data_IF_532356084918
#
_entry.id   IF_532356084918
#
_cell.length_a   1.000
_cell.length_b   1.000
_cell.length_c   1.000
_cell.angle_alpha   90.00
_cell.angle_beta   90.00
_cell.angle_gamma   90.00
#
_symmetry.space_group_name_H-M   'P 1'
#
loop_
_entity.id
_entity.type
_entity.pdbx_description
1 polymer ?
#
# COMPACT_ATOMS: atom_id res chain seq x y z
N UNK A 1 -10.16 -15.27 -4.15
CA UNK A 1 -9.05 -16.23 -3.47
C UNK A 1 -8.32 -17.65 -3.64
N UNK A 2 -7.61 -17.93 -3.87
CA UNK A 2 -6.86 -19.37 -4.78
C UNK A 2 -5.35 -19.70 -3.93
N UNK A 3 -5.09 -20.59 -3.60
CA UNK A 3 -4.01 -21.42 -2.94
C UNK A 3 -4.22 -23.20 -2.73
N UNK A 4 -3.47 -23.04 -1.68
CA UNK A 4 -3.42 -24.63 -0.86
C UNK A 4 -3.07 -24.22 0.03
N UNK A 5 -3.86 -25.06 1.29
CA UNK A 5 -3.42 -24.78 2.64
C UNK A 5 -3.56 -26.20 3.55
N UNK A 6 -2.79 -26.55 4.55
CA UNK A 6 -3.32 -27.48 5.42
C UNK A 6 -3.52 -26.77 6.99
N UNK A 7 -4.86 -26.62 7.18
CA UNK A 7 -4.68 -26.01 8.46
C UNK A 7 -6.49 -27.04 8.89
N UNK A 8 -6.08 -27.20 10.65
CA UNK A 8 -7.69 -27.79 10.85
C UNK A 8 -8.50 -26.60 11.67
N UNK A 9 -8.17 -25.83 10.89
CA UNK A 9 -9.07 -24.64 11.56
C UNK A 9 -10.06 -24.70 10.56
N UNK A 10 -11.23 -24.62 10.37
CA UNK A 10 -12.26 -23.87 9.38
C UNK A 10 -12.32 -22.59 9.31
N UNK A 11 -12.07 -21.60 8.50
CA UNK A 11 -12.32 -20.16 8.51
C UNK A 11 -13.02 -19.51 7.42
N UNK A 12 -14.26 -18.81 7.90
CA UNK A 12 -15.23 -18.65 7.21
C UNK A 12 -14.45 -17.19 5.66
N UNK A 13 -13.74 -17.97 4.54
CA UNK A 13 -13.27 -17.01 3.82
C UNK A 13 -14.04 -15.91 3.49
N UNK A 14 -15.03 -16.06 2.97
CA UNK A 14 -16.16 -15.23 2.43
C UNK A 14 -16.29 -14.29 3.31
N UNK A 15 -17.05 -14.22 4.80
CA UNK A 15 -16.61 -13.33 5.44
C UNK A 15 -15.52 -12.45 6.05
N UNK A 16 -14.50 -13.17 6.32
CA UNK A 16 -13.64 -12.58 6.32
C UNK A 16 -12.66 -11.48 5.16
N UNK A 17 -12.83 -12.07 3.90
CA UNK A 17 -12.45 -11.24 2.88
C UNK A 17 -13.96 -10.22 2.87
N UNK A 18 -14.90 -10.35 2.51
CA UNK A 18 -16.12 -8.75 3.30
C UNK A 18 -16.07 -8.29 3.80
N UNK A 19 -15.73 -8.14 5.08
CA UNK A 19 -15.06 -7.57 6.31
C UNK A 19 -14.27 -6.93 5.86
N UNK A 20 -12.75 -7.21 5.87
CA UNK A 20 -11.57 -6.51 5.53
C UNK A 20 -12.23 -5.90 4.17
N UNK A 21 -12.22 -5.76 2.90
CA UNK A 21 -13.06 -4.82 2.13
C UNK A 21 -13.89 -3.65 2.50
N UNK A 22 -14.93 -4.33 3.35
CA UNK A 22 -15.54 -3.10 4.27
C UNK A 22 -14.73 -2.44 5.23
N UNK A 23 -13.59 -3.03 5.91
CA UNK A 23 -12.81 -2.13 6.81
C UNK A 23 -12.07 -1.00 6.14
N UNK A 24 -11.56 -1.51 4.79
CA UNK A 24 -10.81 -0.67 4.02
C UNK A 24 -11.42 0.44 3.57
N UNK A 25 -12.87 0.50 3.75
CA UNK A 25 -14.30 1.86 3.27
C UNK A 25 -14.34 1.33 1.61
N UNK A 26 -14.51 0.29 1.68
CA UNK A 26 -15.06 -0.03 0.14
C UNK A 26 -16.97 -0.96 0.71
N UNK A 27 -17.65 0.15 1.27
CA UNK A 27 -18.85 -0.10 2.12
C UNK A 27 -20.07 0.36 1.53
N UNK A 28 -20.01 0.64 0.24
CA UNK A 28 -21.24 1.42 -0.23
C UNK A 28 -20.86 1.51 -1.94
N UNK A 29 -22.19 1.43 -2.76
CA UNK A 29 -22.32 1.79 -4.90
C UNK A 29 -21.16 3.09 -4.40
N UNK A 30 -21.20 4.12 -3.91
CA UNK A 30 -20.47 5.22 -3.89
C UNK A 30 -19.12 4.95 -4.34
N UNK A 31 -18.51 4.08 -3.45
CA UNK A 31 -16.96 3.34 -3.10
C UNK A 31 -16.62 2.98 -4.53
N UNK A 32 -17.47 2.77 -5.42
CA UNK A 32 -17.02 1.94 -6.85
C UNK A 32 -17.51 0.38 -6.80
N UNK A 33 -17.41 -0.13 -5.59
CA UNK A 33 -18.43 -1.43 -5.51
C UNK A 33 -18.21 -1.24 -3.86
N UNK A 34 -19.13 -2.24 -3.62
CA UNK A 34 -19.22 -2.62 -2.44
C UNK A 34 -19.36 -3.76 -1.72
N UNK A 35 -18.30 -4.33 -0.72
CA UNK A 35 -17.96 -5.30 0.00
C UNK A 35 -19.40 -6.34 0.40
N UNK A 36 -20.16 -5.49 0.77
CA UNK A 36 -21.31 -6.49 1.29
C UNK A 36 -21.92 -7.48 -0.02
N UNK A 37 -21.73 -6.72 -1.19
CA UNK A 37 -22.40 -7.17 -2.60
C UNK A 37 -21.66 -8.10 -3.00
N UNK A 38 -20.12 -7.76 -3.31
CA UNK A 38 -19.22 -8.18 -4.41
C UNK A 38 -19.19 -9.88 -4.15
N UNK A 39 -19.02 -10.56 -5.63
CA UNK A 39 -19.11 -11.64 -5.79
C UNK A 39 -17.70 -12.50 -5.13
N UNK A 40 -17.29 -13.06 -4.12
CA UNK A 40 -16.04 -13.80 -3.90
C UNK A 40 -15.88 -15.15 -4.27
N UNK A 41 -14.71 -15.50 -5.10
CA UNK A 41 -14.34 -17.06 -5.60
C UNK A 41 -13.15 -17.39 -4.95
N UNK A 42 -13.85 -18.20 -3.99
CA UNK A 42 -13.07 -19.34 -3.32
C UNK A 42 -12.47 -20.07 -4.07
N UNK A 43 -10.87 -20.63 -4.73
CA UNK A 43 -10.55 -21.66 -5.17
C UNK A 43 -9.44 -21.82 -4.01
N UNK A 44 -9.56 -22.49 -2.65
CA UNK A 44 -8.47 -22.98 -1.83
C UNK A 44 -8.79 -24.16 -1.52
N UNK A 45 -7.89 -24.72 -1.90
CA UNK A 45 -7.97 -26.29 -2.08
C UNK A 45 -6.90 -27.05 -0.86
N UNK A 46 -6.94 -27.83 -0.33
CA UNK A 46 -6.35 -28.22 0.87
C UNK A 46 -5.01 -28.91 0.32
N UNK A 47 -3.96 -28.95 0.89
CA UNK A 47 -2.42 -29.13 0.20
C UNK A 47 -2.33 -30.88 -0.01
N UNK A 48 -1.76 -31.08 -0.63
CA UNK A 48 -1.45 -33.04 -0.93
C UNK A 48 -0.77 -33.19 0.13
N UNK A 49 -0.99 -34.15 0.32
CA UNK A 49 0.13 -34.86 1.64
C UNK A 49 0.74 -35.53 1.82
N UNK A 50 1.34 -35.66 0.44
CA UNK A 50 2.51 -36.31 0.06
C UNK A 50 3.49 -34.74 0.10
N UNK A 51 2.85 -33.65 -0.28
CA UNK A 51 4.08 -32.35 -0.20
C UNK A 51 4.23 -31.88 1.66
N UNK A 52 2.54 -31.97 2.22
CA UNK A 52 2.56 -31.43 3.72
C UNK A 52 4.23 -32.71 4.73
N UNK A 53 4.11 -33.94 4.19
CA UNK A 53 4.74 -34.64 4.89
C UNK A 53 5.94 -34.47 4.38
N UNK A 54 6.71 -33.84 2.94
CA UNK A 54 7.93 -33.30 2.63
C UNK A 54 8.42 -32.05 3.27
N UNK A 55 7.45 -31.18 3.78
CA UNK A 55 7.90 -30.17 4.17
C UNK A 55 8.01 -30.03 5.76
N UNK A 56 7.05 -31.20 6.20
CA UNK A 56 6.86 -31.08 8.23
C UNK A 56 7.59 -32.67 8.27
N UNK A 57 8.95 -31.94 8.56
CA UNK A 57 9.89 -33.32 9.11
C UNK A 57 9.60 -33.77 10.31
N UNK A 58 9.79 -35.22 10.60
CA UNK A 58 9.60 -35.84 11.68
C UNK A 58 10.65 -35.55 12.92
N UNK A 59 11.47 -34.66 12.66
CA UNK A 59 12.66 -34.00 13.72
C UNK A 59 12.43 -32.58 13.90
N UNK A 60 10.93 -32.22 13.41
CA UNK A 60 10.27 -30.71 13.96
C UNK A 60 10.88 -29.73 13.29
N UNK A 61 12.04 -30.29 11.67
CA UNK A 61 12.81 -28.78 11.11
C UNK A 61 11.58 -28.89 9.90
N UNK A 62 11.44 -27.82 9.21
CA UNK A 62 10.00 -27.26 8.25
C UNK A 62 11.31 -27.19 6.79
N UNK A 63 10.96 -28.33 6.00
CA UNK A 63 11.31 -28.25 4.81
C UNK A 63 10.60 -26.95 3.65
N UNK A 64 11.17 -27.17 2.15
CA UNK A 64 10.51 -26.46 1.34
C UNK A 64 9.47 -27.05 0.58
N UNK A 65 8.48 -26.70 0.19
CA UNK A 65 7.81 -27.81 -0.80
C UNK A 65 8.31 -27.78 -2.57
N UNK A 66 9.14 -26.71 -2.49
CA UNK A 66 9.83 -26.10 -3.67
C UNK A 66 10.95 -25.64 -4.02
N UNK A 67 11.23 -25.29 -4.63
CA UNK A 67 12.44 -24.40 -4.91
C UNK A 67 12.53 -22.88 -5.00
N UNK A 68 13.10 -22.39 -4.23
CA UNK A 68 13.04 -20.60 -4.09
C UNK A 68 14.31 -19.83 -4.25
N UNK A 69 14.31 -19.30 -5.16
CA UNK A 69 14.87 -17.55 -5.41
C UNK A 69 14.50 -16.15 -4.67
N UNK A 70 15.87 -15.82 -3.77
CA UNK A 70 15.42 -14.45 -3.23
C UNK A 70 16.00 -13.32 -3.30
N UNK A 71 15.56 -12.09 -3.79
CA UNK A 71 16.55 -10.69 -3.84
C UNK A 71 15.57 -9.85 -2.07
N UNK A 72 17.00 -9.13 -2.51
CA UNK A 72 16.57 -8.46 -1.26
C UNK A 72 17.22 -7.37 -1.51
N UNK A 73 17.03 -5.95 -1.13
CA UNK A 73 17.88 -4.99 -0.96
C UNK A 73 17.84 -3.95 0.16
N UNK A 74 18.81 -3.48 0.38
CA UNK A 74 18.61 -2.48 1.82
C UNK A 74 19.22 -1.53 1.61
N UNK A 75 19.05 0.12 2.11
CA UNK A 75 20.33 1.10 1.92
C UNK A 75 20.01 1.99 3.19
N UNK A 76 20.96 2.85 3.40
CA UNK A 76 20.58 4.01 4.76
C UNK A 76 20.19 5.13 4.59
N UNK A 77 19.55 5.45 3.33
CA UNK A 77 18.87 6.38 2.88
C UNK A 77 18.10 6.96 4.07
N UNK A 78 17.12 5.84 4.41
CA UNK A 78 15.92 5.97 5.48
C UNK A 78 16.45 5.13 6.90
N UNK A 79 15.60 5.69 8.31
CA UNK A 79 15.80 4.88 8.91
C UNK A 79 14.96 3.50 8.79
N UNK A 80 14.23 3.60 8.24
CA UNK A 80 13.64 2.32 7.47
C UNK A 80 14.54 1.43 6.85
N UNK A 81 15.32 1.65 6.28
CA UNK A 81 16.54 1.03 4.95
C UNK A 81 16.03 0.99 4.15
N UNK A 82 15.16 1.57 3.68
CA UNK A 82 14.21 1.19 2.51
C UNK A 82 15.02 2.61 1.64
N UNK A 83 14.99 2.18 0.30
CA UNK A 83 15.31 3.38 -0.88
C UNK A 83 14.25 5.10 -0.37
N UNK A 84 14.97 6.12 -0.64
CA UNK A 84 14.13 7.20 -0.21
C UNK A 84 13.00 7.31 -1.07
N UNK A 85 12.97 7.37 -2.15
CA UNK A 85 11.97 7.48 -3.26
C UNK A 85 10.64 6.82 -2.89
N UNK A 86 10.88 5.31 -2.60
CA UNK A 86 10.00 4.12 -2.22
C UNK A 86 9.73 4.58 -1.06
N UNK A 87 10.37 5.22 -0.11
CA UNK A 87 9.13 5.64 1.41
C UNK A 87 8.93 6.40 1.58
N UNK A 88 9.33 7.59 0.34
CA UNK A 88 8.42 8.95 0.43
C UNK A 88 6.83 8.47 -0.79
N UNK A 89 6.80 7.74 -1.22
CA UNK A 89 5.66 7.34 -2.15
C UNK A 89 4.93 6.82 -0.97
N UNK A 90 5.51 6.07 0.03
CA UNK A 90 4.73 5.11 1.05
C UNK A 90 4.03 6.63 2.18
N UNK A 91 4.77 7.38 2.65
CA UNK A 91 4.33 8.32 3.43
C UNK A 91 3.58 9.57 2.67
N UNK A 92 3.39 9.48 1.52
CA UNK A 92 2.63 10.37 0.61
C UNK A 92 0.89 9.41 1.07
N UNK A 93 1.42 8.09 0.46
CA UNK A 93 -0.31 7.25 0.55
C UNK A 93 -0.78 6.68 2.47
N UNK A 94 0.28 6.77 2.80
CA UNK A 94 -0.38 6.72 4.48
C UNK A 94 -0.31 7.92 4.78
N UNK A 95 -0.27 9.28 4.86
CA UNK A 95 -0.78 10.58 4.91
C UNK A 95 -2.25 10.45 4.37
N UNK A 96 -2.80 10.82 3.13
CA UNK A 96 -3.83 10.31 2.64
C UNK A 96 -5.03 9.38 3.46
N UNK A 97 -4.10 7.89 3.26
CA UNK A 97 -5.08 6.95 4.28
C UNK A 97 -5.72 7.06 5.62
N UNK A 98 -4.35 8.13 6.43
CA UNK A 98 -4.85 8.54 7.87
C UNK A 98 -6.25 9.84 7.84
N UNK A 99 -6.02 10.59 6.63
CA UNK A 99 -6.78 11.69 6.54
C UNK A 99 -7.85 11.43 6.30
N UNK A 100 -8.19 10.19 5.16
CA UNK A 100 -10.00 9.85 4.67
C UNK A 100 -10.30 8.83 5.84
N UNK A 101 -9.73 8.09 6.66
CA UNK A 101 -10.60 8.07 8.12
C UNK A 101 -11.29 8.87 9.11
N UNK A 102 -10.70 10.43 8.97
CA UNK A 102 -10.89 11.03 10.02
C UNK A 102 -11.64 12.50 8.89
N UNK A 103 -11.59 12.55 7.72
CA UNK A 103 -12.22 13.69 6.91
C UNK A 103 -13.12 12.97 6.09
N UNK A 104 -13.06 11.46 5.51
CA UNK A 104 -14.23 11.08 4.83
C UNK A 104 -14.59 11.88 3.50
N UNK A 105 -13.82 12.56 2.96
CA UNK A 105 -13.67 13.23 1.64
C UNK A 105 -12.86 12.42 0.72
N UNK A 106 -12.01 11.78 0.82
CA UNK A 106 -11.11 10.78 -0.05
C UNK A 106 -11.91 9.18 0.19
N UNK A 107 -11.96 8.45 -1.32
CA UNK A 107 -11.55 6.81 -1.50
C UNK A 107 -10.69 6.20 -1.19
N UNK A 108 -10.82 4.98 -0.77
CA UNK A 108 -9.63 4.20 -0.65
C UNK A 108 -8.58 3.98 -1.74
N UNK A 109 -8.54 4.16 -3.23
CA UNK A 109 -7.61 3.69 -3.96
C UNK A 109 -6.96 5.36 -4.08
N UNK A 110 -5.46 5.03 -4.30
CA UNK A 110 -4.92 6.21 -4.42
C UNK A 110 -3.26 5.45 -4.92
N UNK A 111 -2.55 6.57 -6.07
CA UNK A 111 -1.41 5.66 -5.82
C UNK A 111 -0.29 6.82 -6.02
N UNK A 112 0.87 6.43 -5.74
CA UNK A 112 1.84 8.22 -5.44
C UNK A 112 3.41 7.57 -6.14
N UNK A 113 3.95 8.30 -7.18
CA UNK A 113 5.07 8.23 -6.76
C UNK A 113 6.54 9.29 -6.86
N UNK A 114 7.31 9.03 -6.19
CA UNK A 114 8.33 9.96 -5.86
C UNK A 114 9.50 10.12 -6.81
N UNK A 115 10.37 10.63 -7.65
CA UNK A 115 11.38 11.28 -8.04
C UNK A 115 12.65 12.16 -6.94
N UNK A 116 13.50 11.32 -6.93
CA UNK A 116 14.64 11.58 -5.98
C UNK A 116 15.71 12.04 -7.25
N UNK A 117 16.52 12.93 -6.97
CA UNK A 117 17.72 13.56 -7.47
C UNK A 117 18.75 13.48 -6.47
N UNK A 118 19.89 12.45 -7.50
CA UNK A 118 20.94 12.25 -6.44
C UNK A 118 22.62 12.88 -6.87
N UNK A 119 23.05 12.81 -5.80
CA UNK A 119 25.17 13.36 -5.93
C UNK A 119 25.56 12.30 -6.53
N UNK A 120 26.56 12.81 -7.11
CA UNK A 120 27.28 11.79 -8.07
C UNK A 120 27.71 10.41 -6.77
N UNK A 121 27.88 10.77 -5.48
CA UNK A 121 28.55 9.72 -4.93
C UNK A 121 27.19 9.15 -4.22
N UNK A 122 26.06 9.44 -5.36
CA UNK A 122 24.95 8.19 -4.83
C UNK A 122 24.28 9.12 -3.44
N UNK A 123 24.62 9.92 -3.03
CA UNK A 123 23.54 10.40 -1.83
C UNK A 123 22.27 11.68 -2.69
N UNK A 124 21.13 11.28 -1.69
CA UNK A 124 20.11 11.96 -2.10
C UNK A 124 20.89 13.64 -2.12
N UNK A 125 19.91 14.03 -2.76
CA UNK A 125 20.12 15.70 -3.27
C UNK A 125 18.65 16.43 -3.45
N UNK A 126 18.26 15.87 -3.66
CA UNK A 126 16.65 17.02 -3.59
C UNK A 126 15.43 16.07 -4.06
N UNK A 127 14.45 16.27 -3.71
CA UNK A 127 13.20 15.91 -4.28
C UNK A 127 12.82 15.81 -5.26
N UNK A 128 12.82 15.77 -6.80
CA UNK A 128 12.47 16.80 -7.97
C UNK A 128 11.11 16.64 -8.07
N UNK A 129 10.22 15.39 -8.13
CA UNK A 129 8.92 15.11 -8.49
C UNK A 129 7.71 14.34 -7.35
N UNK A 130 7.05 14.71 -6.54
CA UNK A 130 5.83 14.03 -5.97
C UNK A 130 4.67 14.03 -7.01
N UNK A 131 4.29 12.52 -6.99
CA UNK A 131 3.04 12.77 -7.59
C UNK A 131 1.98 11.48 -6.91
N UNK A 132 1.16 12.00 -7.01
CA UNK A 132 -0.21 12.04 -6.04
C UNK A 132 -1.36 11.89 -7.12
N UNK A 133 -2.28 10.64 -7.11
CA UNK A 133 -3.39 10.35 -7.79
C UNK A 133 -4.54 9.70 -6.50
N UNK A 134 -5.40 10.39 -6.26
CA UNK A 134 -6.20 9.97 -5.40
C UNK A 134 -7.87 9.63 -6.07
N UNK A 135 -8.80 8.65 -5.85
CA UNK A 135 -10.00 8.36 -5.58
C UNK A 135 -10.70 9.37 -4.39
N UNK A 136 -11.87 10.00 -5.15
CA UNK A 136 -12.57 11.00 -4.22
C UNK A 136 -14.11 11.29 -4.14
N UNK A 137 -14.74 11.33 -3.07
CA UNK A 137 -16.61 11.44 -3.55
C UNK A 137 -16.62 12.33 -4.49
N UNK A 138 -17.73 12.38 -5.68
CA UNK A 138 -18.06 12.63 -6.32
C UNK A 138 -18.34 14.53 -6.23
N UNK A 139 -19.03 14.92 -4.73
CA UNK A 139 -19.38 16.17 -4.72
C UNK A 139 -18.37 16.94 -3.14
N UNK A 140 -17.27 15.76 -3.13
CA UNK A 140 -16.46 16.48 -1.84
C UNK A 140 -15.59 17.45 -2.47
N UNK A 141 -15.36 18.25 -3.21
CA UNK A 141 -14.91 19.35 -3.63
C UNK A 141 -15.28 19.87 -4.61
N UNK A 142 -15.38 21.62 -4.84
CA UNK A 142 -16.50 22.37 -5.68
C UNK A 142 -15.48 22.67 -7.34
N UNK A 143 -14.03 21.84 -6.99
CA UNK A 143 -13.27 22.79 -8.05
C UNK A 143 -11.93 21.33 -8.55
N UNK A 144 -11.22 21.37 -9.36
CA UNK A 144 -10.12 20.14 -9.31
C UNK A 144 -8.85 21.17 -8.75
N UNK A 145 -8.84 22.54 -8.68
CA UNK A 145 -7.87 23.23 -7.91
C UNK A 145 -8.69 22.89 -6.33
N UNK A 146 -9.65 23.09 -5.53
CA UNK A 146 -9.76 22.32 -4.76
C UNK A 146 -9.37 20.89 -3.85
N UNK A 147 -9.32 20.07 -4.78
CA UNK A 147 -8.82 19.14 -4.92
C UNK A 147 -7.13 18.96 -4.50
N UNK A 148 -6.72 19.44 -5.62
CA UNK A 148 -5.06 20.04 -5.95
C UNK A 148 -4.62 20.29 -4.89
N UNK A 149 -5.59 21.54 -3.69
CA UNK A 149 -5.17 22.18 -2.58
C UNK A 149 -5.41 21.28 -1.47
N UNK A 150 -6.10 20.63 -1.44
CA UNK A 150 -6.50 19.71 -0.22
C UNK A 150 -5.70 18.42 -0.06
N UNK A 151 -5.18 17.86 -1.01
CA UNK A 151 -3.95 16.46 -1.28
C UNK A 151 -2.70 17.53 -0.60
N UNK A 152 -2.25 18.41 -1.75
CA UNK A 152 -1.05 19.69 -1.25
C UNK A 152 -0.88 19.79 0.30
N UNK A 153 -2.05 19.86 1.08
CA UNK A 153 -2.25 20.31 2.54
C UNK A 153 -2.21 18.91 3.43
N UNK A 154 -2.37 18.24 3.04
CA UNK A 154 -2.08 16.75 3.86
C UNK A 154 -0.99 15.92 3.34
N UNK A 155 -0.43 16.06 1.85
CA UNK A 155 0.79 15.30 1.70
C UNK A 155 2.42 16.19 1.72
N UNK A 156 2.28 17.31 1.44
CA UNK A 156 3.27 18.06 1.88
C UNK A 156 3.55 18.46 3.19
N UNK A 157 3.37 18.25 4.36
CA UNK A 157 3.47 18.51 5.69
C UNK A 157 4.00 16.89 6.22
N UNK A 158 3.76 16.25 5.82
CA UNK A 158 3.85 15.07 6.04
C UNK A 158 5.22 14.14 5.35
N UNK A 159 5.54 14.46 4.25
CA UNK A 159 6.94 14.71 3.65
C UNK A 159 7.84 15.25 3.97
N UNK A 160 7.46 16.92 4.66
CA UNK A 160 8.56 17.30 5.26
C UNK A 160 8.69 16.91 6.47
N UNK A 161 7.88 16.54 7.39
CA UNK A 161 8.13 16.44 8.33
C UNK A 161 9.41 15.85 9.06
N UNK A 162 9.83 15.18 8.59
CA UNK A 162 11.09 14.71 8.31
C UNK A 162 12.28 14.59 6.96
N UNK A 163 12.01 14.71 5.70
CA UNK A 163 12.34 15.37 4.56
C UNK A 163 12.63 16.87 4.05
N UNK A 164 12.05 17.83 4.96
CA UNK A 164 12.37 19.44 4.49
C UNK A 164 13.25 19.30 3.44
N UNK A 165 14.67 19.36 4.56
CA UNK A 165 15.81 19.39 3.66
C UNK A 165 15.91 19.06 2.36
N UNK A 166 15.23 18.53 1.68
CA UNK A 166 15.27 17.79 0.46
C UNK A 166 14.27 18.41 -0.15
N UNK A 167 13.12 19.13 0.42
CA UNK A 167 12.21 19.49 -0.48
C UNK A 167 12.67 21.02 -0.85
N UNK A 168 12.72 21.53 -2.21
CA UNK A 168 13.13 22.70 -2.82
C UNK A 168 12.24 23.54 -3.34
N UNK A 169 12.50 24.65 -3.79
CA UNK A 169 12.10 25.54 -4.61
C UNK A 169 11.14 24.56 -6.33
N UNK A 170 12.30 23.96 -6.74
CA UNK A 170 12.42 23.20 -7.79
C UNK A 170 11.47 22.12 -7.74
N UNK A 171 11.09 21.70 -6.68
CA UNK A 171 10.16 20.13 -6.22
C UNK A 171 8.73 20.47 -6.83
N UNK A 172 8.50 19.81 -7.78
CA UNK A 172 7.20 19.88 -8.30
C UNK A 172 6.37 18.76 -7.33
N UNK A 173 5.24 19.60 -7.43
CA UNK A 173 3.91 18.72 -6.68
C UNK A 173 2.98 18.59 -8.02
N UNK A 174 2.78 17.23 -7.95
CA UNK A 174 1.58 16.79 -9.33
C UNK A 174 0.54 16.14 -8.66
N UNK A 175 -0.90 16.67 -9.05
CA UNK A 175 -1.49 15.66 -7.90
C UNK A 175 -2.98 15.84 -9.04
#
# INVERSE_FOLDING_TARGET
VTGEVSSTQKIDIENLVRNKIVEIGYNSTETSYDGNTITILNHLNTQSDQIAKAVAKEDGNIGAGDQGLMFGFACNETKAYMPLAHHLSFVAINSLQNDRRLNKKLLPDAKSQVTVAYHDDGTPSFIDTVLVSTQHYENAFNSIKDLHEYVSSVVQPAIAKDFAHLVTNNTKWLY
#
